data_IF_617065184157
#
_entry.id   IF_617065184157
#
_cell.length_a   1.000
_cell.length_b   1.000
_cell.length_c   1.000
_cell.angle_alpha   90.00
_cell.angle_beta   90.00
_cell.angle_gamma   90.00
#
_symmetry.space_group_name_H-M   'P 1'
#
loop_
_entity.id
_entity.type
_entity.pdbx_description
1 polymer ?
#
# COMPACT_ATOMS: atom_id res chain seq x y z
N UNK A 1 28.36 -2.52 9.04
CA UNK A 1 27.07 -1.52 8.55
C UNK A 1 25.53 -2.24 8.15
N UNK A 2 24.93 -1.88 9.36
CA UNK A 2 23.18 -2.72 9.16
C UNK A 2 22.93 -1.92 7.95
N UNK A 3 23.19 -2.62 6.94
CA UNK A 3 21.99 -2.42 5.98
C UNK A 3 20.40 -2.62 6.06
N UNK A 4 19.86 -1.85 6.65
CA UNK A 4 18.20 -1.61 7.12
C UNK A 4 17.57 -1.63 5.86
N UNK A 5 16.86 -3.09 5.91
CA UNK A 5 15.95 -3.31 4.47
C UNK A 5 14.76 -2.17 4.27
N UNK A 6 14.96 -1.57 3.30
CA UNK A 6 13.47 -0.65 2.85
C UNK A 6 12.23 -1.45 3.44
N UNK A 7 11.12 -0.03 3.74
CA UNK A 7 9.86 -1.31 4.28
C UNK A 7 8.79 -1.13 3.26
N UNK A 8 7.94 -2.25 3.32
CA UNK A 8 6.51 -1.66 2.32
C UNK A 8 6.02 -2.46 3.78
N UNK A 9 5.08 -1.33 3.64
CA UNK A 9 4.10 -1.75 4.89
C UNK A 9 2.58 -2.21 3.63
N UNK A 10 2.15 -3.43 3.99
CA UNK A 10 0.91 -3.94 3.25
C UNK A 10 -0.42 -3.50 4.15
N UNK A 11 -1.20 -3.01 3.94
CA UNK A 11 -2.67 -2.97 4.61
C UNK A 11 -3.58 -3.34 3.98
N UNK A 12 -4.67 -3.96 4.74
CA UNK A 12 -6.08 -4.32 4.17
C UNK A 12 -6.14 -5.34 3.44
N UNK A 13 -4.59 -6.10 3.08
CA UNK A 13 -4.53 -7.32 2.26
C UNK A 13 -5.44 -8.76 3.09
N UNK A 14 -6.00 -9.41 2.16
CA UNK A 14 -6.06 -10.79 2.48
C UNK A 14 -4.79 -11.34 2.98
N UNK A 15 -5.04 -13.04 3.11
CA UNK A 15 -3.92 -13.82 3.36
C UNK A 15 -3.31 -14.26 2.44
N UNK A 16 -4.98 -14.28 0.91
CA UNK A 16 -3.88 -14.82 0.13
C UNK A 16 -3.41 -13.81 -1.14
N UNK A 17 -3.53 -12.47 -0.64
CA UNK A 17 -3.30 -11.46 -1.10
C UNK A 17 -1.62 -10.83 -0.46
N UNK A 18 -1.75 -11.28 0.75
CA UNK A 18 -0.21 -11.20 1.60
C UNK A 18 0.54 -12.27 1.06
N UNK A 19 0.46 -13.20 0.56
CA UNK A 19 0.90 -14.53 0.46
C UNK A 19 1.45 -13.75 -1.34
N UNK A 20 0.44 -13.54 -1.56
CA UNK A 20 1.19 -12.89 -3.56
C UNK A 20 1.65 -11.96 -3.28
N UNK A 21 1.75 -10.80 -2.36
CA UNK A 21 2.13 -9.52 -2.91
C UNK A 21 3.74 -10.10 -2.14
N UNK A 22 3.73 -11.07 -0.98
CA UNK A 22 4.73 -11.41 -0.68
C UNK A 22 5.93 -12.26 -1.86
N UNK A 23 5.45 -13.23 -2.05
CA UNK A 23 5.89 -13.77 -3.39
C UNK A 23 6.60 -12.36 -4.49
N UNK A 24 5.27 -11.82 -5.07
CA UNK A 24 6.02 -10.63 -6.02
C UNK A 24 7.15 -9.60 -5.45
N UNK A 25 7.17 -9.46 -4.38
CA UNK A 25 8.01 -8.48 -3.97
C UNK A 25 9.81 -9.74 -3.32
N UNK A 26 9.57 -10.64 -3.15
CA UNK A 26 10.58 -11.99 -2.64
C UNK A 26 12.20 -11.16 -2.90
N UNK A 27 11.98 -10.89 -4.25
CA UNK A 27 13.49 -10.88 -4.96
C UNK A 27 14.20 -9.30 -4.35
N UNK A 28 13.33 -8.24 -3.84
CA UNK A 28 13.76 -7.03 -3.63
C UNK A 28 14.37 -6.19 -2.55
N UNK A 29 14.52 -7.39 -1.92
CA UNK A 29 15.15 -7.44 -0.13
C UNK A 29 14.04 -6.25 0.32
N UNK A 30 12.89 -5.70 0.20
CA UNK A 30 11.79 -5.11 1.27
C UNK A 30 11.38 -5.68 2.33
N UNK A 31 11.58 -4.92 3.28
CA UNK A 31 11.14 -5.95 4.73
C UNK A 31 9.11 -5.45 4.06
N UNK A 32 8.38 -6.63 3.93
CA UNK A 32 6.97 -6.60 4.37
C UNK A 32 6.76 -6.83 5.83
N UNK A 33 5.34 -5.46 5.79
CA UNK A 33 4.57 -5.42 7.39
C UNK A 33 3.57 -5.36 7.02
N UNK A 34 2.70 -6.82 7.28
CA UNK A 34 1.06 -6.36 6.62
C UNK A 34 0.45 -5.91 8.02
N UNK A 35 -0.74 -5.40 7.57
CA UNK A 35 -1.21 -4.71 8.86
C UNK A 35 -2.90 -4.84 8.62
N UNK A 36 -3.39 -5.16 9.40
CA UNK A 36 -5.04 -5.63 9.43
C UNK A 36 -5.33 -6.49 8.33
N UNK A 37 -4.58 -7.70 8.27
CA UNK A 37 -4.99 -8.66 7.43
C UNK A 37 -6.65 -9.22 7.82
N UNK A 38 -7.43 -9.04 6.65
CA UNK A 38 -9.14 -8.86 6.96
C UNK A 38 -9.53 -7.91 8.11
N UNK A 39 -9.32 -6.94 8.10
CA UNK A 39 -9.67 -5.56 9.42
C UNK A 39 -10.01 -4.51 8.59
N UNK A 40 -10.87 -3.78 9.20
CA UNK A 40 -11.01 -2.54 9.13
C UNK A 40 -10.76 -1.58 10.20
N UNK A 41 -9.16 -0.79 9.61
CA UNK A 41 -9.14 -0.15 10.06
C UNK A 41 -7.66 -0.30 10.63
N UNK A 42 -6.55 0.73 11.31
CA UNK A 42 -5.28 0.58 11.76
C UNK A 42 -5.21 0.12 13.42
N UNK A 43 -4.99 -1.52 13.91
CA UNK A 43 -4.71 -1.26 14.85
C UNK A 43 -3.94 -1.81 15.32
N UNK A 44 -2.65 -1.97 15.01
CA UNK A 44 -1.25 -2.02 15.08
C UNK A 44 -0.66 -0.97 15.27
N UNK A 45 0.25 -0.61 16.00
CA UNK A 45 1.08 0.35 15.78
C UNK A 45 2.12 0.03 14.52
N UNK A 46 2.64 1.35 14.39
CA UNK A 46 3.57 1.12 12.55
C UNK A 46 5.01 0.81 13.02
N UNK A 47 5.31 -0.31 13.00
CA UNK A 47 6.77 -0.92 13.36
C UNK A 47 7.92 0.32 13.09
N UNK A 48 8.22 1.02 11.82
CA UNK A 48 8.98 1.67 11.38
C UNK A 48 8.35 2.34 10.26
N UNK A 49 8.87 3.53 9.71
CA UNK A 49 8.94 4.41 8.59
C UNK A 49 8.58 4.04 7.35
N UNK A 50 7.65 3.17 6.74
CA UNK A 50 7.59 2.79 5.19
C UNK A 50 8.10 3.74 4.31
N UNK A 51 8.97 3.36 3.17
CA UNK A 51 9.14 3.81 2.01
C UNK A 51 7.77 4.27 1.23
N UNK A 52 7.15 3.33 1.54
CA UNK A 52 5.70 2.82 0.47
C UNK A 52 4.71 2.45 1.40
N UNK A 53 3.55 3.00 0.86
CA UNK A 53 2.34 2.03 1.75
C UNK A 53 1.47 1.63 0.63
N UNK A 54 1.25 0.26 1.20
CA UNK A 54 0.34 -0.60 -0.13
C UNK A 54 -0.43 -1.34 0.18
N UNK A 55 -2.12 -0.40 -0.10
CA UNK A 55 -3.22 -0.57 0.03
C UNK A 55 -4.12 -1.36 -0.31
N UNK A 56 -4.47 -2.12 -0.12
CA UNK A 56 -5.37 -2.81 -1.02
C UNK A 56 -7.14 -2.17 -0.66
N UNK A 57 -7.96 -2.15 -1.91
CA UNK A 57 -9.01 -1.88 -1.91
C UNK A 57 -10.14 -2.12 -0.93
N UNK A 58 -10.72 -1.80 -0.10
CA UNK A 58 -11.73 -2.43 0.89
C UNK A 58 -13.48 -2.55 0.04
N UNK A 59 -14.31 -3.28 0.40
CA UNK A 59 -15.66 -3.62 0.30
C UNK A 59 -16.27 -2.29 0.22
N UNK A 60 -15.89 -1.76 1.13
CA UNK A 60 -16.59 -0.09 1.05
C UNK A 60 -15.73 0.51 1.17
N UNK A 61 -16.03 1.75 -0.05
CA UNK A 61 -14.86 2.55 -0.45
C UNK A 61 -14.87 3.81 0.85
N UNK A 62 -15.52 3.69 1.63
CA UNK A 62 -15.58 4.55 3.11
C UNK A 62 -14.57 4.07 4.15
N UNK A 63 -14.26 2.61 3.97
CA UNK A 63 -13.39 2.15 4.72
C UNK A 63 -11.90 2.09 4.08
N UNK A 64 -11.56 2.40 2.78
CA UNK A 64 -10.50 2.29 2.36
C UNK A 64 -10.22 3.69 2.23
N UNK A 65 -10.87 4.81 2.67
CA UNK A 65 -10.56 6.14 2.41
C UNK A 65 -10.43 6.57 4.10
N UNK A 66 -11.03 5.71 4.94
CA UNK A 66 -10.73 6.23 6.61
C UNK A 66 -9.51 5.36 6.82
N UNK A 67 -8.87 4.03 5.88
CA UNK A 67 -7.93 3.52 6.14
C UNK A 67 -6.72 4.74 5.82
N UNK A 68 -6.70 4.86 4.28
CA UNK A 68 -5.47 5.76 3.98
C UNK A 68 -5.21 7.07 5.03
N UNK A 69 -6.53 7.70 5.60
CA UNK A 69 -6.33 9.15 5.94
C UNK A 69 -6.13 8.85 7.63
N UNK A 70 -6.04 7.93 8.12
CA UNK A 70 -5.75 7.00 9.27
C UNK A 70 -4.12 6.82 9.12
N UNK A 71 -3.70 6.46 8.09
CA UNK A 71 -1.95 6.14 7.73
C UNK A 71 -1.15 7.37 7.67
N UNK A 72 -1.98 8.50 6.81
CA UNK A 72 -1.30 9.63 6.74
C UNK A 72 -1.13 10.67 8.20
N UNK A 73 -2.35 10.27 9.15
CA UNK A 73 -1.99 10.96 10.33
C UNK A 73 -0.75 9.93 10.74
N UNK A 74 -0.99 8.76 10.87
CA UNK A 74 -0.31 7.61 11.91
C UNK A 74 1.26 7.99 11.56
N UNK A 75 1.49 8.34 10.18
CA UNK A 75 2.69 8.16 9.61
C UNK A 75 3.12 9.60 9.88
N UNK A 76 3.94 10.40 10.58
CA UNK A 76 4.62 11.21 10.72
C UNK A 76 5.22 12.30 9.87
N UNK A 77 5.37 11.05 8.43
CA UNK A 77 5.71 12.10 6.80
C UNK A 77 4.61 12.23 5.83
N UNK A 78 3.52 13.16 5.84
CA UNK A 78 2.54 13.44 5.05
C UNK A 78 2.89 13.49 3.80
N UNK A 79 4.05 12.73 3.27
CA UNK A 79 4.84 12.37 2.06
C UNK A 79 4.51 10.80 1.55
N UNK A 80 4.75 10.00 2.47
CA UNK A 80 4.81 8.35 1.68
C UNK A 80 4.06 8.09 0.99
N UNK A 81 4.53 8.17 -0.37
CA UNK A 81 3.36 7.51 -1.15
C UNK A 81 2.24 6.29 -0.82
N UNK A 82 1.46 6.24 -1.25
CA UNK A 82 0.06 5.29 -1.21
C UNK A 82 0.49 4.44 -2.63
N UNK A 83 0.41 3.28 -2.92
CA UNK A 83 -0.06 2.81 -4.16
C UNK A 83 -1.25 1.67 -3.44
N UNK A 84 -2.10 2.19 -4.21
CA UNK A 84 -3.79 1.59 -4.17
C UNK A 84 -3.71 0.27 -5.24
N UNK A 85 -3.92 -0.89 -4.18
CA UNK A 85 -4.30 -1.96 -4.75
C UNK A 85 -5.98 -2.21 -4.91
N UNK A 86 -6.37 -2.01 -6.33
CA UNK A 86 -7.82 -2.10 -6.51
C UNK A 86 -8.11 -2.94 -7.68
N UNK A 87 -9.40 -3.78 -7.70
CA UNK A 87 -9.91 -4.03 -8.64
C UNK A 87 -10.36 -3.08 -9.65
N UNK A 88 -10.61 -3.87 -11.05
CA UNK A 88 -11.47 -3.09 -12.12
C UNK A 88 -12.90 -2.31 -11.70
N UNK A 89 -13.52 -2.89 -11.06
CA UNK A 89 -14.97 -2.95 -10.19
C UNK A 89 -14.82 -1.66 -9.22
N UNK A 90 -13.68 -1.42 -8.75
CA UNK A 90 -13.44 -0.31 -7.40
C UNK A 90 -12.77 0.75 -7.75
N UNK A 91 -12.25 0.57 -9.33
CA UNK A 91 -11.59 2.02 -9.20
C UNK A 91 -11.91 3.40 -9.03
N UNK A 92 -13.37 3.64 -9.10
CA UNK A 92 -13.93 5.11 -8.26
C UNK A 92 -13.32 5.18 -7.15
N UNK A 93 -13.08 4.38 -6.44
CA UNK A 93 -12.23 4.68 -4.91
C UNK A 93 -10.71 5.73 -5.04
N UNK A 94 -10.43 4.76 -6.65
CA UNK A 94 -8.82 5.90 -6.65
C UNK A 94 -9.60 7.25 -6.91
N UNK A 95 -9.78 7.32 -7.71
CA UNK A 95 -10.45 8.77 -8.09
C UNK A 95 -10.96 9.49 -7.19
N UNK A 96 -11.37 9.16 -6.04
CA UNK A 96 -12.12 9.52 -4.40
C UNK A 96 -10.94 9.89 -3.74
N UNK A 97 -10.08 8.90 -3.84
CA UNK A 97 -8.81 9.17 -3.01
C UNK A 97 -8.14 10.35 -3.82
N UNK A 98 -7.70 10.36 -4.50
CA UNK A 98 -7.07 11.13 -5.81
C UNK A 98 -7.19 12.78 -5.17
N UNK A 99 -8.89 12.67 -5.29
CA UNK A 99 -9.01 14.27 -4.89
C UNK A 99 -9.28 14.54 -3.71
N UNK A 100 -8.47 13.92 -2.65
CA UNK A 100 -8.54 14.26 -1.05
C UNK A 100 -7.01 14.08 -0.69
N UNK A 101 -6.07 13.49 -1.88
CA UNK A 101 -4.60 12.88 -1.21
C UNK A 101 -3.59 13.08 -2.23
N UNK A 102 -2.74 13.87 -2.10
CA UNK A 102 -1.68 14.13 -2.73
C UNK A 102 -0.81 12.38 -2.97
N UNK A 103 0.66 12.37 -3.80
CA UNK A 103 1.26 11.06 -3.84
C UNK A 103 0.17 9.63 -3.58
N UNK A 104 -1.12 9.59 -3.82
CA UNK A 104 -1.50 8.52 -4.43
C UNK A 104 -1.38 7.84 -5.86
N UNK A 105 -0.87 6.51 -5.94
CA UNK A 105 -0.75 5.98 -7.08
C UNK A 105 -1.98 4.91 -7.33
N UNK A 106 -2.25 4.24 -7.96
CA UNK A 106 -2.70 2.65 -8.07
C UNK A 106 -2.15 1.90 -9.10
N UNK A 107 -2.60 0.78 -8.97
CA UNK A 107 -2.80 -0.54 -9.67
C UNK A 107 -3.90 -1.02 -9.65
N UNK A 108 -3.76 -2.09 -10.55
CA UNK A 108 -5.64 -2.64 -10.77
C UNK A 108 -4.83 -4.31 -10.71
N UNK A 109 -6.07 -4.99 -9.69
CA UNK A 109 -5.67 -6.74 -9.95
C UNK A 109 -6.69 -7.36 -11.31
N UNK A 110 -6.21 -8.89 -11.58
CA UNK A 110 -4.93 -9.13 -11.30
C UNK A 110 -3.93 -8.12 -12.19
N UNK A 111 -2.55 -8.93 -11.42
CA UNK A 111 -1.26 -8.06 -11.67
C UNK A 111 -0.24 -8.68 -11.73
N UNK A 112 0.51 -8.41 -12.80
CA UNK A 112 2.19 -9.95 -12.76
C UNK A 112 3.51 -8.54 -11.51
N UNK A 113 4.38 -9.54 -11.12
CA UNK A 113 5.31 -9.06 -10.57
C UNK A 113 6.03 -7.99 -11.24
N UNK A 114 6.13 -8.22 -12.46
CA UNK A 114 6.86 -6.88 -12.90
C UNK A 114 5.93 -5.91 -13.48
N UNK A 115 4.49 -6.14 -13.72
CA UNK A 115 3.93 -4.65 -13.24
C UNK A 115 3.82 -4.22 -12.12
N UNK A 116 3.71 -4.45 -11.15
CA UNK A 116 3.97 -3.93 -9.44
C UNK A 116 5.45 -3.41 -9.47
N UNK A 117 6.50 -3.85 -10.10
CA UNK A 117 8.02 -3.66 -9.94
C UNK A 117 8.03 -2.06 -10.56
N UNK A 118 7.55 -2.24 -12.13
CA UNK A 118 7.25 -0.64 -12.57
C UNK A 118 6.40 0.21 -11.84
N UNK A 119 5.81 -0.23 -11.38
CA UNK A 119 4.92 0.98 -10.47
C UNK A 119 5.41 1.45 -9.62
N UNK A 120 6.26 0.66 -8.43
CA UNK A 120 7.07 0.97 -7.31
C UNK A 120 7.90 1.47 -7.60
N UNK A 121 8.86 1.30 -9.21
CA UNK A 121 10.09 1.72 -9.62
C UNK A 121 9.68 3.48 -10.17
N UNK A 122 8.74 3.46 -10.62
CA UNK A 122 8.04 4.94 -10.75
C UNK A 122 7.33 5.85 -9.91
N UNK A 123 6.57 5.49 -8.97
CA UNK A 123 6.48 6.16 -7.92
C UNK A 123 8.20 6.40 -6.74
N UNK A 124 8.64 5.49 -6.68
CA UNK A 124 9.76 5.62 -5.45
C UNK A 124 10.65 7.08 -6.57
N UNK A 125 11.52 6.95 -7.34
CA UNK A 125 11.85 7.03 -8.61
C UNK A 125 11.21 8.88 -8.60
N UNK A 126 10.28 9.23 -8.50
CA UNK A 126 9.55 11.19 -8.69
C UNK A 126 10.12 11.11 -6.70
N UNK A 127 10.66 11.01 -5.94
CA UNK A 127 10.86 11.33 -4.66
C UNK A 127 12.49 12.13 -4.56
#
# INVERSE_FOLDING_TARGET
>A
MTTTNSMILVVGATREETIHIETCLMDWKYEIAPLNVEGTGIDSPIPKTPIMMLVYAQKDTKNTIAICEQLRKDINEATTPILLVVDRYKINQFYELRGRMEDIASIITPFTQEELRTRIDEILSTT
#
